data_IF_952149920506
#
_entry.id   IF_952149920506
#
_cell.length_a   1.000
_cell.length_b   1.000
_cell.length_c   1.000
_cell.angle_alpha   90.00
_cell.angle_beta   90.00
_cell.angle_gamma   90.00
#
_symmetry.space_group_name_H-M   'P 1'
#
loop_
_entity.id
_entity.type
_entity.pdbx_description
1 polymer ?
#
# COMPACT_ATOMS: atom_id res chain seq x y z
N UNK A 1 48.56 -17.12 11.15
CA UNK A 1 47.86 -17.00 10.09
C UNK A 1 46.13 -17.42 9.77
N UNK A 2 46.21 -18.59 10.45
CA UNK A 2 45.02 -19.49 10.03
C UNK A 2 44.26 -19.23 11.01
N UNK A 3 44.48 -18.53 12.37
CA UNK A 3 43.28 -18.14 13.40
C UNK A 3 42.92 -17.01 12.65
N UNK A 4 43.94 -15.87 12.20
CA UNK A 4 43.49 -14.73 12.11
C UNK A 4 42.31 -14.81 10.91
N UNK A 5 42.20 -15.57 9.75
CA UNK A 5 41.42 -15.53 9.01
C UNK A 5 40.22 -16.55 9.63
N UNK A 6 40.47 -17.24 10.26
CA UNK A 6 39.12 -17.89 11.33
C UNK A 6 38.05 -16.86 12.13
N UNK A 7 38.95 -16.10 12.74
CA UNK A 7 38.18 -14.67 13.59
C UNK A 7 37.74 -13.76 12.33
N UNK A 8 38.02 -13.48 11.66
CA UNK A 8 37.30 -12.55 10.21
C UNK A 8 36.47 -12.97 9.78
N UNK A 9 36.16 -14.41 9.55
CA UNK A 9 34.81 -15.32 8.74
C UNK A 9 33.56 -15.20 9.64
N UNK A 10 34.24 -15.67 11.04
CA UNK A 10 33.38 -15.35 11.93
C UNK A 10 32.84 -14.01 12.33
N UNK A 11 33.58 -13.02 12.05
CA UNK A 11 33.20 -11.37 12.42
C UNK A 11 32.26 -11.29 11.09
N UNK A 12 32.27 -11.35 9.94
CA UNK A 12 31.90 -11.26 8.69
C UNK A 12 30.39 -12.31 8.95
N UNK A 13 30.48 -13.20 9.45
CA UNK A 13 29.49 -14.06 9.87
C UNK A 13 28.33 -13.47 10.67
N UNK A 14 28.85 -12.96 11.84
CA UNK A 14 28.58 -12.14 12.99
C UNK A 14 27.33 -10.81 11.98
N UNK A 15 28.29 -10.42 11.33
CA UNK A 15 27.56 -9.12 10.30
C UNK A 15 26.38 -9.50 9.98
N UNK A 16 26.70 -10.47 8.53
CA UNK A 16 25.57 -10.65 8.15
C UNK A 16 24.15 -11.29 9.29
N UNK A 17 24.44 -12.06 9.99
CA UNK A 17 23.09 -12.18 10.99
C UNK A 17 22.70 -11.12 11.93
N UNK A 18 22.96 -10.21 11.77
CA UNK A 18 22.92 -8.56 12.69
C UNK A 18 21.78 -8.09 11.89
N UNK A 19 21.96 -8.10 10.39
CA UNK A 19 21.19 -7.38 9.77
C UNK A 19 19.83 -7.68 9.06
N UNK A 20 19.21 -8.58 10.29
CA UNK A 20 17.78 -8.81 10.26
C UNK A 20 16.87 -7.60 10.77
N UNK A 21 16.24 -7.09 10.22
CA UNK A 21 15.37 -5.95 10.43
C UNK A 21 14.18 -6.65 10.16
N UNK A 22 13.35 -6.69 11.39
CA UNK A 22 11.58 -7.01 11.48
C UNK A 22 10.75 -6.07 11.28
N UNK A 23 10.18 -5.68 9.70
CA UNK A 23 9.63 -4.89 9.76
C UNK A 23 8.38 -5.39 10.44
N UNK A 24 7.58 -4.86 11.18
CA UNK A 24 6.19 -4.45 12.06
C UNK A 24 5.53 -5.22 10.78
N UNK A 25 4.96 -6.71 11.27
CA UNK A 25 3.79 -7.17 10.31
C UNK A 25 2.70 -6.93 10.56
N UNK A 26 1.29 -6.31 9.48
CA UNK A 26 0.37 -5.67 9.63
C UNK A 26 -0.41 -6.70 10.81
N UNK A 27 -0.67 -6.41 11.86
CA UNK A 27 -1.89 -7.25 12.58
C UNK A 27 -3.45 -6.96 11.97
N UNK A 28 -3.59 -7.41 10.67
CA UNK A 28 -4.69 -7.14 10.49
C UNK A 28 -5.54 -8.93 10.76
N UNK A 29 -6.42 -8.71 11.25
CA UNK A 29 -6.94 -10.31 11.92
C UNK A 29 -8.12 -10.20 11.17
N UNK A 30 -8.67 -10.34 9.91
CA UNK A 30 -10.14 -10.37 9.50
C UNK A 30 -10.85 -11.53 10.07
N UNK A 31 -12.32 -11.55 10.56
CA UNK A 31 -13.27 -12.66 10.75
C UNK A 31 -13.25 -13.93 9.43
N UNK A 32 -13.07 -15.07 10.00
CA UNK A 32 -13.71 -15.75 9.22
C UNK A 32 -14.75 -15.88 8.27
N UNK A 33 -14.89 -15.73 7.23
CA UNK A 33 -16.22 -15.62 6.35
C UNK A 33 -16.04 -16.95 5.33
N UNK A 34 -17.45 -16.83 5.14
CA UNK A 34 -17.66 -18.25 3.76
C UNK A 34 -17.98 -17.80 2.74
N UNK A 35 -17.90 -16.01 2.46
CA UNK A 35 -17.68 -15.45 1.18
C UNK A 35 -16.30 -15.11 0.52
N UNK A 36 -16.33 -14.54 -0.35
CA UNK A 36 -15.24 -13.82 -1.17
C UNK A 36 -15.43 -12.21 -0.48
N UNK A 37 -14.04 -12.19 -0.19
CA UNK A 37 -14.02 -10.65 0.77
C UNK A 37 -13.24 -10.29 0.08
N UNK A 38 -13.54 -9.03 0.08
CA UNK A 38 -13.04 -7.61 -0.90
C UNK A 38 -11.37 -6.95 -0.56
N UNK A 39 -10.45 -8.23 0.54
CA UNK A 39 -9.21 -8.04 1.44
C UNK A 39 -8.21 -9.13 0.32
N UNK A 40 -6.97 -8.88 0.22
CA UNK A 40 -5.87 -9.76 0.15
C UNK A 40 -5.11 -10.64 1.19
N UNK A 41 -3.95 -11.85 1.09
CA UNK A 41 -3.73 -11.61 2.45
C UNK A 41 -2.40 -11.10 2.21
N UNK A 42 -2.24 -10.13 0.94
CA UNK A 42 -1.19 -9.24 0.87
C UNK A 42 -0.57 -8.44 1.82
N UNK A 43 0.35 -8.15 2.19
CA UNK A 43 0.77 -7.07 3.37
C UNK A 43 0.86 -6.01 2.28
N UNK A 44 0.43 -5.04 3.30
CA UNK A 44 0.36 -3.54 2.38
C UNK A 44 1.64 -3.11 2.86
N UNK A 45 2.09 -2.52 1.68
CA UNK A 45 3.61 -1.74 1.38
C UNK A 45 3.54 -0.37 1.62
N UNK A 46 3.55 -0.73 3.33
CA UNK A 46 3.52 0.47 4.70
C UNK A 46 4.87 0.64 4.77
N UNK A 47 5.19 1.80 5.28
CA UNK A 47 6.15 2.08 6.36
C UNK A 47 5.38 3.90 7.52
N UNK A 48 5.96 3.24 8.89
CA UNK A 48 5.15 4.10 9.21
C UNK A 48 5.87 5.01 9.31
N UNK A 49 6.88 5.43 9.05
CA UNK A 49 8.19 6.54 8.80
C UNK A 49 8.09 7.40 7.43
N UNK A 50 7.20 6.64 6.28
CA UNK A 50 6.99 7.27 4.94
C UNK A 50 5.34 7.36 4.85
N UNK A 51 4.67 7.79 5.50
CA UNK A 51 3.37 7.47 5.35
C UNK A 51 2.87 8.45 4.32
N UNK A 52 1.96 8.16 3.71
CA UNK A 52 1.20 8.75 2.29
C UNK A 52 -0.01 9.07 1.91
N UNK A 53 -0.41 9.48 1.52
CA UNK A 53 -2.29 9.78 1.22
C UNK A 53 -2.47 10.29 -0.31
N UNK A 54 -3.75 9.99 -0.82
CA UNK A 54 -4.25 10.58 -2.13
C UNK A 54 -5.62 10.93 -1.27
N UNK A 55 -5.63 12.45 -2.37
CA UNK A 55 -7.17 13.40 -2.34
C UNK A 55 -7.36 12.54 -4.20
N UNK A 56 -8.32 12.36 -3.84
CA UNK A 56 -8.88 12.45 -5.51
C UNK A 56 -10.21 13.49 -5.34
N UNK A 57 -10.16 14.96 -5.76
CA UNK A 57 -11.48 15.34 -6.19
C UNK A 57 -12.52 15.03 -6.61
N UNK A 58 -13.53 16.14 -7.19
CA UNK A 58 -14.41 15.93 -7.88
C UNK A 58 -14.58 14.79 -9.24
N UNK A 59 -15.07 13.91 -9.58
CA UNK A 59 -15.05 13.17 -10.81
C UNK A 59 -16.27 13.73 -11.69
N UNK A 60 -17.28 14.12 -11.00
CA UNK A 60 -18.26 14.51 -12.15
C UNK A 60 -18.05 16.00 -12.68
N UNK A 61 -18.78 16.64 -13.54
CA UNK A 61 -18.75 18.54 -14.19
C UNK A 61 -18.02 18.21 -15.44
N UNK A 62 -18.55 17.21 -16.10
CA UNK A 62 -17.79 17.58 -17.58
C UNK A 62 -16.89 16.44 -17.39
N UNK A 63 -17.44 15.47 -16.98
CA UNK A 63 -16.23 13.88 -17.00
C UNK A 63 -16.09 13.47 -18.28
N UNK A 64 -15.11 12.81 -18.36
CA UNK A 64 -14.62 12.14 -19.96
C UNK A 64 -14.74 10.79 -19.57
N UNK A 65 -15.18 9.83 -20.68
CA UNK A 65 -15.33 8.28 -20.57
C UNK A 65 -13.77 8.09 -20.71
N UNK A 66 -13.80 6.93 -19.32
CA UNK A 66 -12.28 6.48 -19.39
C UNK A 66 -11.08 7.13 -18.65
N UNK A 67 -11.33 8.47 -18.35
CA UNK A 67 -10.32 9.60 -17.78
C UNK A 67 -10.40 8.96 -16.32
N UNK A 68 -11.13 8.73 -15.76
CA UNK A 68 -11.50 8.53 -14.26
C UNK A 68 -10.52 7.50 -13.68
N UNK A 69 -10.92 6.14 -15.22
CA UNK A 69 -10.32 4.72 -14.48
C UNK A 69 -8.62 4.56 -14.88
N UNK A 70 -8.39 5.48 -15.98
CA UNK A 70 -6.86 5.77 -16.08
C UNK A 70 -6.71 6.52 -14.83
N UNK A 71 -6.79 7.60 -14.04
CA UNK A 71 -6.29 8.19 -12.98
C UNK A 71 -6.39 7.00 -11.92
N UNK A 72 -6.86 6.27 -11.98
CA UNK A 72 -7.45 5.06 -10.70
C UNK A 72 -6.45 4.18 -10.99
N UNK A 73 -6.26 3.56 -12.04
CA UNK A 73 -4.86 2.82 -12.51
C UNK A 73 -3.48 3.90 -12.22
N UNK A 74 -3.47 4.49 -12.20
CA UNK A 74 -2.33 5.17 -11.64
C UNK A 74 -1.88 5.39 -10.64
N UNK A 75 -3.18 6.03 -9.75
CA UNK A 75 -3.20 6.08 -8.09
C UNK A 75 -2.68 4.77 -7.69
N UNK A 76 -3.25 3.29 -8.48
CA UNK A 76 -2.91 2.15 -7.86
C UNK A 76 -1.35 1.81 -7.59
N UNK A 77 -0.61 2.39 -8.69
CA UNK A 77 0.93 2.60 -8.66
C UNK A 77 1.29 3.55 -6.91
N UNK A 78 0.86 4.54 -6.97
CA UNK A 78 1.69 5.38 -6.08
C UNK A 78 1.56 4.32 -4.40
N UNK A 79 0.57 3.14 -4.32
CA UNK A 79 0.79 2.53 -3.33
C UNK A 79 -0.07 3.24 -2.03
N UNK A 80 -0.60 4.30 -1.66
CA UNK A 80 -1.11 5.24 -0.87
C UNK A 80 -1.29 4.23 0.24
N UNK A 81 -1.47 4.42 1.72
CA UNK A 81 -2.13 3.52 2.49
C UNK A 81 -3.42 3.67 2.80
N UNK A 82 -3.81 4.81 2.42
CA UNK A 82 -5.59 4.97 1.83
C UNK A 82 -6.03 6.14 0.91
N UNK A 83 -7.18 6.39 0.07
CA UNK A 83 -7.50 7.51 -0.28
C UNK A 83 -9.01 7.87 0.08
N UNK A 84 -8.65 9.44 -0.15
CA UNK A 84 -9.68 10.09 0.27
C UNK A 84 -10.66 10.91 -1.05
N UNK A 85 -11.76 10.93 -1.17
CA UNK A 85 -12.39 11.39 -2.38
C UNK A 85 -13.09 12.53 -1.67
N UNK A 86 -13.07 13.57 -2.70
CA UNK A 86 -13.73 15.23 -1.74
C UNK A 86 -14.95 15.20 -3.09
N UNK A 87 -15.97 15.81 -2.44
CA UNK A 87 -16.83 16.29 -3.47
C UNK A 87 -17.31 15.22 -4.10
N UNK A 88 -18.46 15.38 -5.29
CA UNK A 88 -18.91 14.46 -6.83
C UNK A 88 -17.92 13.49 -7.10
N UNK A 89 -18.28 12.71 -6.66
CA UNK A 89 -17.79 11.25 -6.84
C UNK A 89 -18.72 10.99 -7.63
N UNK A 90 -19.71 10.64 -7.05
CA UNK A 90 -21.45 10.33 -8.17
C UNK A 90 -21.88 11.44 -8.67
N UNK A 91 -22.61 10.94 -10.00
CA UNK A 91 -24.18 11.98 -10.39
C UNK A 91 -25.31 11.88 -9.66
N UNK A 92 -25.28 13.15 -9.25
CA UNK A 92 -26.48 13.99 -8.46
C UNK A 92 -27.51 14.77 -9.51
N UNK A 93 -27.06 14.86 -10.99
CA UNK A 93 -28.48 14.87 -11.77
C UNK A 93 -29.19 14.03 -11.53
N UNK A 94 -31.04 14.17 -10.91
CA UNK A 94 -31.71 13.90 -10.94
C UNK A 94 -32.40 14.18 -12.18
N UNK A 95 -33.39 13.40 -12.89
CA UNK A 95 -34.59 14.07 -14.01
C UNK A 95 -35.74 14.12 -12.88
N UNK A 96 -35.21 15.31 -12.66
CA UNK A 96 -36.42 16.67 -12.30
C UNK A 96 -36.83 17.49 -13.88
N UNK A 97 -37.48 16.97 -14.17
CA UNK A 97 -38.42 17.65 -15.64
C UNK A 97 -39.80 18.02 -15.06
#
# INVERSE_FOLDING_TARGET
MKTMKQYFVMAVVLLILAGCNTSPEADFKPPATDTAQPWTEQAFKNDPMDFQFAIVSDRTGGMRPGVFRKAVTQLNLLQPEFVMSVGDLIEGYTESR
#
